data_IF_380767959493
#
_entry.id   IF_380767959493
#
_cell.length_a   1.000
_cell.length_b   1.000
_cell.length_c   1.000
_cell.angle_alpha   90.00
_cell.angle_beta   90.00
_cell.angle_gamma   90.00
#
_symmetry.space_group_name_H-M   'P 1'
#
loop_
_entity.id
_entity.type
_entity.pdbx_description
1 polymer ?
#
# COMPACT_ATOMS: atom_id res chain seq x y z
N UNK A 1 1.49 5.76 0.49
CA UNK A 1 2.66 4.67 -0.31
C UNK A 1 2.24 3.50 0.03
N UNK A 2 3.33 2.77 -1.06
CA UNK A 2 2.87 1.29 -1.26
C UNK A 2 4.22 0.52 -0.80
N UNK A 3 4.21 -0.50 0.17
CA UNK A 3 5.64 -0.89 0.30
C UNK A 3 5.21 -2.29 -0.29
N UNK A 4 5.82 -2.89 -1.30
CA UNK A 4 5.89 -3.77 -2.47
C UNK A 4 7.79 -4.35 -2.67
N UNK A 5 8.62 -4.16 -2.03
CA UNK A 5 10.03 -4.04 -2.70
C UNK A 5 10.66 -2.94 -1.43
N UNK A 6 11.82 -3.94 -0.80
CA UNK A 6 12.85 -3.78 0.39
C UNK A 6 13.49 -2.21 0.39
N UNK A 7 13.35 -1.87 1.35
CA UNK A 7 14.41 -0.87 2.21
C UNK A 7 13.60 -0.76 3.90
N UNK A 8 14.66 -1.32 4.50
CA UNK A 8 14.75 -1.82 6.03
C UNK A 8 14.21 -0.56 6.88
N UNK A 9 13.79 0.66 6.26
CA UNK A 9 13.27 1.86 6.95
C UNK A 9 11.96 2.24 6.49
N UNK A 10 11.17 1.67 5.75
CA UNK A 10 9.67 1.96 5.63
C UNK A 10 9.06 2.61 6.21
N UNK A 11 8.59 2.28 7.95
CA UNK A 11 8.15 2.47 8.91
C UNK A 11 8.66 4.51 9.87
N UNK A 12 9.95 4.86 9.57
CA UNK A 12 9.90 6.03 8.90
C UNK A 12 9.67 6.73 8.41
N UNK A 13 9.56 6.72 7.37
CA UNK A 13 8.59 7.25 6.16
C UNK A 13 7.56 7.11 6.61
N UNK A 14 6.43 6.12 6.63
CA UNK A 14 5.23 6.24 7.07
C UNK A 14 4.68 7.43 8.17
N UNK A 15 5.49 7.36 9.30
CA UNK A 15 5.12 8.65 10.61
C UNK A 15 5.29 10.29 9.60
N UNK A 16 6.77 10.22 8.84
CA UNK A 16 6.44 11.38 8.10
C UNK A 16 5.11 11.91 6.95
N UNK A 17 5.26 10.72 6.24
CA UNK A 17 3.68 10.75 5.45
C UNK A 17 2.65 10.87 6.11
N UNK A 18 2.42 10.86 7.23
CA UNK A 18 0.91 11.06 8.18
C UNK A 18 1.39 12.28 8.53
N UNK A 19 2.18 12.70 9.19
CA UNK A 19 2.72 13.92 9.82
C UNK A 19 2.04 15.19 8.64
N UNK A 20 2.42 14.57 7.30
CA UNK A 20 2.35 15.76 5.90
C UNK A 20 0.73 15.33 5.74
N UNK A 21 0.00 14.34 6.47
CA UNK A 21 -1.57 14.61 5.70
C UNK A 21 -1.83 13.21 5.00
N UNK A 22 -0.54 12.55 4.13
CA UNK A 22 -0.04 11.47 3.73
C UNK A 22 -1.06 10.48 4.05
N UNK A 23 -1.00 9.29 3.02
CA UNK A 23 -2.07 8.50 3.13
C UNK A 23 -0.81 6.63 3.00
N UNK A 24 -1.23 5.62 4.43
CA UNK A 24 -0.43 4.87 4.57
C UNK A 24 -1.44 3.45 4.29
N UNK A 25 -0.82 2.77 3.55
CA UNK A 25 -1.33 1.90 2.43
C UNK A 25 -0.45 0.47 2.93
N UNK A 26 -0.71 -0.65 3.14
CA UNK A 26 0.04 -2.12 3.49
C UNK A 26 -0.86 -3.21 2.47
N UNK A 27 0.22 -3.79 1.63
CA UNK A 27 -0.82 -4.70 1.25
C UNK A 27 -0.87 -6.07 2.30
N UNK A 28 -1.84 -6.93 1.82
CA UNK A 28 -2.04 -8.17 2.89
C UNK A 28 -0.99 -8.67 2.36
N UNK A 29 -0.35 -9.43 3.82
CA UNK A 29 0.69 -10.46 3.60
C UNK A 29 0.82 -11.61 2.97
N UNK A 30 -0.38 -12.37 2.84
CA UNK A 30 -0.43 -13.33 2.32
C UNK A 30 -0.27 -13.22 0.84
N UNK A 31 -0.20 -12.51 -0.01
CA UNK A 31 -0.38 -11.92 -1.22
C UNK A 31 1.05 -11.40 -1.98
N UNK A 32 1.51 -10.91 -0.45
CA UNK A 32 2.97 -10.21 -0.86
C UNK A 32 4.02 -11.22 -1.24
N UNK A 33 4.78 -10.79 -2.28
CA UNK A 33 5.97 -11.74 -2.62
C UNK A 33 7.10 -11.91 -1.61
N UNK A 34 6.97 -10.36 -0.09
CA UNK A 34 7.77 -10.77 0.64
C UNK A 34 6.93 -10.19 1.99
N UNK A 35 6.19 -11.50 2.43
CA UNK A 35 5.27 -11.02 3.60
C UNK A 35 6.21 -10.16 4.56
N UNK A 36 7.11 -10.37 5.35
CA UNK A 36 8.12 -9.58 6.20
C UNK A 36 7.94 -8.43 6.19
N UNK A 37 8.01 -7.96 5.19
CA UNK A 37 7.70 -6.62 5.33
C UNK A 37 6.20 -5.74 5.60
N UNK A 38 5.02 -6.27 5.06
CA UNK A 38 3.52 -6.19 5.62
C UNK A 38 3.27 -6.64 6.88
N UNK A 39 3.82 -7.62 7.52
CA UNK A 39 3.52 -8.02 8.74
C UNK A 39 4.14 -6.88 9.52
N UNK A 40 5.26 -6.58 9.53
CA UNK A 40 6.26 -5.34 10.12
C UNK A 40 5.58 -4.39 10.13
N UNK A 41 5.10 -3.91 9.35
CA UNK A 41 4.27 -2.61 9.04
C UNK A 41 3.02 -2.99 9.82
N UNK A 42 2.29 -3.77 9.40
CA UNK A 42 1.10 -3.85 10.50
C UNK A 42 0.88 -3.94 12.11
N UNK A 43 2.20 -4.54 12.46
CA UNK A 43 2.49 -4.70 13.73
C UNK A 43 3.48 -3.14 14.58
N UNK A 44 3.39 -2.16 13.24
CA UNK A 44 3.93 -0.90 13.88
C UNK A 44 2.42 -0.16 14.03
N UNK A 45 2.12 0.62 15.89
CA UNK A 45 1.49 1.31 16.01
C UNK A 45 1.17 2.37 15.29
N UNK A 46 1.38 2.83 14.10
CA UNK A 46 1.62 3.79 13.39
C UNK A 46 -0.49 4.35 12.73
N UNK A 47 -0.39 5.15 12.30
CA UNK A 47 -1.76 4.97 11.38
C UNK A 47 -2.03 4.88 10.38
N UNK A 48 -2.28 3.31 10.02
CA UNK A 48 -2.41 2.77 8.49
C UNK A 48 -3.67 3.37 8.19
N UNK A 49 -3.85 3.29 7.63
CA UNK A 49 -5.01 3.91 6.62
C UNK A 49 -5.87 2.76 5.80
N UNK A 50 -4.74 1.69 5.56
CA UNK A 50 -5.91 0.15 4.72
C UNK A 50 -4.71 -0.50 4.90
N UNK A 51 -4.97 -1.89 5.39
CA UNK A 51 -4.49 -2.79 4.97
C UNK A 51 -5.44 -4.07 4.17
N UNK A 52 -4.63 -4.26 2.71
CA UNK A 52 -5.33 -5.18 1.70
C UNK A 52 -4.65 -5.60 0.61
N UNK A 53 -5.29 -6.30 -0.13
CA UNK A 53 -4.88 -7.08 -1.39
C UNK A 53 -4.56 -5.89 -2.36
N UNK A 54 -3.15 -6.26 -3.68
CA UNK A 54 -3.77 -5.23 -4.16
C UNK A 54 -4.58 -4.70 -5.26
N UNK A 55 -5.32 -5.41 -5.54
CA UNK A 55 -6.56 -4.71 -5.90
C UNK A 55 -7.24 -3.38 -5.10
N UNK A 56 -7.56 -3.74 -3.96
CA UNK A 56 -8.39 -3.08 -3.27
C UNK A 56 -7.53 -1.55 -2.94
N UNK A 57 -6.14 -2.00 -2.67
CA UNK A 57 -5.24 -0.82 -2.52
C UNK A 57 -5.33 0.44 -3.89
N UNK A 58 -4.88 -0.39 -4.84
CA UNK A 58 -5.30 0.46 -6.26
C UNK A 58 -6.29 0.85 -6.70
N UNK A 59 -7.48 0.43 -5.73
CA UNK A 59 -8.92 0.86 -6.35
C UNK A 59 -8.84 2.21 -5.33
N UNK A 60 -8.57 2.02 -4.36
CA UNK A 60 -8.58 3.10 -2.95
C UNK A 60 -7.64 4.75 -3.45
N UNK A 61 -6.08 4.21 -4.51
CA UNK A 61 -5.25 5.19 -4.35
C UNK A 61 -6.42 5.64 -6.17
N UNK A 62 -6.95 5.51 -7.17
CA UNK A 62 -7.63 6.01 -8.11
C UNK A 62 -8.75 6.72 -7.76
N UNK A 63 -9.44 6.40 -6.16
CA UNK A 63 -10.18 7.43 -5.81
C UNK A 63 -9.97 8.67 -5.10
N UNK A 64 -8.49 8.27 -4.67
CA UNK A 64 -8.04 9.51 -4.23
C UNK A 64 -7.30 10.78 -4.51
N UNK A 65 -7.17 10.08 -6.11
CA UNK A 65 -6.46 11.03 -6.95
C UNK A 65 -7.77 11.67 -8.25
N UNK A 66 -8.97 11.43 -7.79
CA UNK A 66 -9.78 11.64 -9.03
C UNK A 66 -9.48 10.64 -10.21
N UNK A 67 -8.72 9.94 -10.00
CA UNK A 67 -8.55 9.21 -11.95
C UNK A 67 -9.69 7.93 -11.83
N UNK A 68 -9.97 7.66 -13.19
CA UNK A 68 -11.15 6.29 -13.15
C UNK A 68 -10.38 5.49 -13.42
N UNK A 69 -10.15 3.96 -12.60
CA UNK A 69 -9.45 2.90 -12.64
C UNK A 69 -9.01 2.56 -14.41
N UNK A 70 -7.93 2.10 -14.10
CA UNK A 70 -7.03 2.44 -15.90
C UNK A 70 -7.77 0.77 -16.12
N UNK A 71 -8.89 0.56 -16.97
CA UNK A 71 -9.48 -0.49 -17.79
C UNK A 71 -8.34 -1.17 -18.68
N UNK A 72 -7.60 -2.17 -17.52
CA UNK A 72 -6.58 -2.82 -18.28
C UNK A 72 -7.73 -4.63 -19.29
N UNK A 73 -8.10 -4.31 -20.44
CA UNK A 73 -8.29 -5.31 -20.95
C UNK A 73 -6.89 -6.17 -21.31
N UNK A 74 -7.70 -7.42 -21.11
CA UNK A 74 -6.50 -8.46 -20.77
C UNK A 74 -5.37 -8.28 -22.47
N UNK A 75 -4.69 -9.07 -22.23
CA UNK A 75 -3.57 -8.91 -23.42
C UNK A 75 -4.22 -9.95 -24.58
N UNK A 76 -4.66 -9.81 -25.73
CA UNK A 76 -5.08 -11.05 -26.78
C UNK A 76 -4.07 -12.06 -27.10
N UNK A 77 -4.63 -13.27 -26.89
CA UNK A 77 -3.99 -14.60 -26.63
C UNK A 77 -3.32 -14.70 -27.42
#
# INVERSE_FOLDING_TARGET
>A
MILSGALKDGTLGLKFLKEAGGIALVQDPAEASFPDMPENAAMHDGEIDLIGPIETLAEFICEQVGLQPLSLSAPPG
#
